data_IF_376238189457
#
_entry.id   IF_376238189457
#
_cell.length_a   1.000
_cell.length_b   1.000
_cell.length_c   1.000
_cell.angle_alpha   90.00
_cell.angle_beta   90.00
_cell.angle_gamma   90.00
#
_symmetry.space_group_name_H-M   'P 1'
#
loop_
_entity.id
_entity.type
_entity.pdbx_description
1 polymer ?
#
# COMPACT_ATOMS: atom_id res chain seq x y z
N UNK A 1 -12.18 6.99 11.50
CA UNK A 1 -11.29 5.64 11.24
C UNK A 1 -10.85 5.62 12.41
N UNK A 2 -10.75 4.49 13.31
CA UNK A 2 -9.83 3.95 14.80
C UNK A 2 -8.54 3.60 14.53
N UNK A 3 -8.46 3.24 13.18
CA UNK A 3 -7.37 2.38 12.15
C UNK A 3 -6.07 3.68 12.41
N UNK A 4 -4.78 2.75 13.07
CA UNK A 4 -3.54 3.71 12.38
C UNK A 4 -2.77 3.12 11.45
N UNK A 5 -2.69 3.60 10.02
CA UNK A 5 -1.74 2.79 8.96
C UNK A 5 -0.57 3.72 9.18
N UNK A 6 0.33 2.79 9.29
CA UNK A 6 1.93 3.36 9.02
C UNK A 6 2.33 2.70 7.44
N UNK A 7 3.03 3.95 6.83
CA UNK A 7 3.59 4.04 5.97
C UNK A 7 5.02 2.99 5.93
N UNK A 8 4.96 2.70 4.89
CA UNK A 8 6.41 1.77 4.69
C UNK A 8 6.85 2.36 3.35
N UNK A 9 7.73 1.82 3.12
CA UNK A 9 9.02 2.56 1.98
C UNK A 9 10.24 1.87 1.79
N UNK A 10 10.64 1.74 0.34
CA UNK A 10 11.91 0.70 0.34
C UNK A 10 13.04 1.52 1.24
N UNK A 11 13.60 0.21 2.01
CA UNK A 11 14.53 0.22 3.03
C UNK A 11 13.85 0.84 4.43
N UNK A 12 12.55 1.29 4.50
CA UNK A 12 11.81 1.13 6.01
C UNK A 12 10.45 -0.04 5.87
N UNK A 13 10.75 -0.93 6.37
CA UNK A 13 10.40 -2.25 5.46
C UNK A 13 9.20 -2.58 6.64
N UNK A 14 8.22 -3.49 6.24
CA UNK A 14 7.25 -3.86 7.55
C UNK A 14 7.83 -5.87 7.23
N UNK A 15 7.64 -6.64 8.56
CA UNK A 15 7.52 -7.15 8.46
C UNK A 15 6.06 -8.20 8.42
N UNK A 16 5.07 -8.05 7.34
CA UNK A 16 3.91 -8.94 7.14
C UNK A 16 4.22 -10.48 6.92
N UNK A 17 3.79 -11.34 8.15
CA UNK A 17 3.69 -12.67 8.23
C UNK A 17 4.91 -13.49 7.52
N UNK A 18 6.18 -13.22 7.54
CA UNK A 18 7.12 -13.48 6.88
C UNK A 18 7.59 -12.72 5.68
N UNK A 19 6.76 -11.57 5.22
CA UNK A 19 6.81 -10.89 3.50
C UNK A 19 7.71 -9.86 4.38
N UNK A 20 8.83 -9.06 3.75
CA UNK A 20 9.37 -7.76 4.12
C UNK A 20 8.70 -7.06 2.82
N UNK A 21 7.49 -6.50 3.26
CA UNK A 21 6.87 -5.07 2.57
C UNK A 21 7.64 -3.64 2.60
N UNK A 22 7.85 -3.21 1.04
CA UNK A 22 7.56 -3.62 -0.03
C UNK A 22 8.48 -4.64 -0.56
N UNK A 23 10.16 -4.02 -0.04
CA UNK A 23 11.15 -4.85 -0.68
C UNK A 23 10.75 -6.34 -1.29
N UNK A 24 10.28 -7.16 -0.64
CA UNK A 24 9.84 -8.72 -1.08
C UNK A 24 9.05 -8.86 -1.62
N UNK A 25 8.18 -7.62 -2.24
CA UNK A 25 7.00 -7.35 -3.22
C UNK A 25 7.36 -6.99 -4.69
N UNK A 26 8.75 -6.30 -4.47
CA UNK A 26 9.07 -5.14 -5.52
C UNK A 26 10.51 -5.91 -6.26
N UNK A 27 10.83 -6.34 -7.39
CA UNK A 27 12.66 -6.22 -7.77
C UNK A 27 12.76 -7.77 -7.97
N UNK A 28 13.82 -7.93 -6.12
CA UNK A 28 13.97 -9.69 -6.03
C UNK A 28 12.72 -9.95 -4.92
N UNK A 29 11.69 -10.43 -5.00
CA UNK A 29 10.78 -11.00 -5.24
C UNK A 29 10.70 -12.18 -4.46
N UNK A 30 10.23 -12.29 -2.78
CA UNK A 30 10.22 -13.48 -1.79
C UNK A 30 8.68 -14.11 -1.76
N UNK A 31 7.99 -13.35 -2.20
CA UNK A 31 6.70 -14.09 -2.46
C UNK A 31 6.08 -13.18 -3.37
N UNK A 32 5.41 -13.97 -4.77
CA UNK A 32 5.12 -13.51 -5.90
C UNK A 32 3.41 -12.74 -5.47
N UNK A 33 3.26 -11.88 -5.58
CA UNK A 33 1.56 -10.71 -5.61
C UNK A 33 1.09 -11.48 -6.38
N UNK A 34 -0.63 -11.88 -6.21
CA UNK A 34 -1.51 -12.52 -7.47
C UNK A 34 -2.71 -11.46 -6.97
N UNK A 35 -3.45 -11.36 -7.98
CA UNK A 35 -4.99 -11.31 -7.69
C UNK A 35 -5.56 -12.26 -8.68
N UNK A 36 -6.69 -12.86 -7.65
CA UNK A 36 -6.65 -14.70 -8.00
C UNK A 36 -5.48 -15.41 -8.10
N UNK A 37 -5.83 -16.43 -9.14
CA UNK A 37 -4.72 -16.76 -9.90
C UNK A 37 -3.91 -16.35 -10.29
N UNK A 38 -3.58 -15.33 -10.93
CA UNK A 38 -3.07 -14.24 -11.40
C UNK A 38 -1.53 -13.75 -11.03
N UNK A 39 -0.56 -14.45 -11.16
CA UNK A 39 0.24 -13.26 -10.88
C UNK A 39 0.55 -11.90 -11.17
N UNK A 40 0.90 -11.10 -10.65
CA UNK A 40 1.08 -9.52 -10.46
C UNK A 40 2.47 -9.04 -10.95
N UNK A 41 2.94 -7.98 -11.23
CA UNK A 41 4.48 -7.63 -11.00
C UNK A 41 4.35 -5.98 -10.55
N UNK A 42 5.40 -6.20 -9.70
CA UNK A 42 4.76 -4.39 -8.79
C UNK A 42 6.39 -3.92 -9.26
N UNK A 43 6.27 -2.97 -9.52
CA UNK A 43 7.37 -1.85 -9.37
C UNK A 43 7.06 -0.94 -8.91
N UNK A 44 8.22 -0.44 -7.46
CA UNK A 44 8.14 0.87 -6.91
C UNK A 44 8.17 2.08 -7.79
N UNK A 45 7.76 2.65 -7.83
CA UNK A 45 7.68 4.04 -8.72
C UNK A 45 6.86 5.40 -7.38
N UNK A 46 7.99 6.32 -7.50
CA UNK A 46 7.91 7.82 -7.07
C UNK A 46 6.95 8.55 -7.84
N UNK A 47 6.72 8.12 -9.08
CA UNK A 47 5.78 9.30 -9.83
C UNK A 47 4.92 8.83 -10.32
N UNK A 48 4.44 7.12 -10.15
CA UNK A 48 3.31 6.42 -10.64
C UNK A 48 3.38 5.98 -12.29
N UNK A 49 4.61 6.52 -12.40
CA UNK A 49 4.79 5.94 -14.41
C UNK A 49 5.49 4.47 -13.74
N UNK A 50 5.08 3.49 -14.32
CA UNK A 50 6.09 2.15 -14.63
C UNK A 50 5.67 1.26 -16.27
N UNK A 51 6.79 1.19 -17.04
CA UNK A 51 6.95 0.66 -18.32
C UNK A 51 5.74 -0.60 -18.77
N UNK A 52 5.34 -1.19 -18.10
CA UNK A 52 4.50 -2.54 -17.87
C UNK A 52 3.83 -2.84 -16.33
N UNK A 53 3.03 -3.31 -15.89
CA UNK A 53 2.46 -4.14 -14.60
C UNK A 53 1.94 -2.62 -13.91
N UNK A 54 2.16 -3.17 -12.20
CA UNK A 54 1.81 -2.24 -11.52
C UNK A 54 2.50 -1.16 -10.56
N UNK A 55 2.50 0.24 -11.20
CA UNK A 55 3.04 1.30 -10.07
C UNK A 55 2.77 1.24 -8.79
N UNK A 56 3.47 0.51 -7.73
CA UNK A 56 3.39 0.60 -6.45
C UNK A 56 4.50 1.86 -5.58
N UNK A 57 3.31 3.12 -5.64
CA UNK A 57 2.98 4.21 -5.16
C UNK A 57 3.52 4.72 -3.83
N UNK A 58 2.58 3.35 -2.34
CA UNK A 58 2.69 3.25 -1.14
C UNK A 58 2.59 1.86 -0.77
N UNK A 59 3.39 1.88 0.52
CA UNK A 59 2.39 0.42 1.14
C UNK A 59 2.70 0.76 2.58
N UNK A 60 1.06 0.47 3.14
CA UNK A 60 0.62 0.88 4.71
C UNK A 60 0.07 -0.18 5.35
N UNK A 61 0.24 -0.37 6.58
CA UNK A 61 -0.17 -1.20 6.83
C UNK A 61 -0.77 -1.10 8.70
N UNK A 62 -1.85 -1.71 9.26
CA UNK A 62 -1.95 -1.69 10.40
C UNK A 62 -1.46 -2.64 11.64
N UNK A 63 -0.69 -3.37 10.72
CA UNK A 63 -0.21 -4.66 11.41
C UNK A 63 0.39 -4.56 13.25
N UNK A 64 1.37 -3.68 13.15
CA UNK A 64 1.39 -2.98 14.83
C UNK A 64 0.46 -2.66 15.68
N UNK A 65 -0.68 -2.69 15.49
CA UNK A 65 -2.11 -2.05 16.17
C UNK A 65 -3.09 -3.31 16.29
N UNK A 66 -3.29 -4.01 14.83
CA UNK A 66 -4.55 -5.05 14.99
C UNK A 66 -3.61 -6.45 15.75
N UNK A 67 -4.71 -7.27 15.65
CA UNK A 67 -5.22 -8.63 16.25
C UNK A 67 -4.11 -9.41 15.39
N UNK A 68 -3.71 -10.43 15.17
CA UNK A 68 -2.56 -11.52 14.04
C UNK A 68 -3.46 -11.68 12.90
N UNK A 69 -4.92 -12.02 13.41
CA UNK A 69 -5.84 -12.48 12.34
C UNK A 69 -6.63 -11.47 11.52
N UNK A 70 -6.18 -10.11 11.99
CA UNK A 70 -7.07 -9.21 11.63
C UNK A 70 -6.29 -7.88 11.31
N UNK A 71 -4.80 -8.57 10.47
CA UNK A 71 -3.17 -7.34 10.31
C UNK A 71 -4.05 -7.60 8.67
N UNK A 72 -3.61 -5.99 8.23
CA UNK A 72 -4.10 -5.59 6.87
C UNK A 72 -2.56 -5.55 6.30
N UNK A 73 -2.22 -5.54 4.88
CA UNK A 73 -0.85 -5.19 3.87
C UNK A 73 -1.93 -4.56 3.05
N UNK A 74 -1.96 -2.84 2.87
CA UNK A 74 -2.38 -2.24 1.28
C UNK A 74 -1.07 -1.87 0.55
N UNK A 75 -1.81 -2.35 -0.30
CA UNK A 75 -0.69 -1.42 -1.86
C UNK A 75 -1.06 -0.66 -2.39
N UNK A 76 -1.03 0.44 -2.48
CA UNK A 76 -1.97 1.36 -2.99
C UNK A 76 -0.50 1.37 -4.37
N UNK A 77 -1.91 1.07 -5.84
CA UNK A 77 -0.96 0.92 -6.91
C UNK A 77 -1.69 1.85 -8.21
N UNK A 78 -0.81 2.10 -9.25
CA UNK A 78 -1.05 2.88 -10.38
C UNK A 78 -1.07 2.02 -11.74
N UNK A 79 -2.03 1.47 -12.21
CA UNK A 79 -2.05 0.46 -13.13
C UNK A 79 -2.61 1.11 -14.22
N UNK A 80 -2.42 1.41 -15.50
CA UNK A 80 -3.22 1.97 -16.70
C UNK A 80 -3.68 3.31 -16.25
N UNK A 81 -2.56 4.25 -15.74
CA UNK A 81 -2.96 5.55 -15.22
C UNK A 81 -4.19 5.72 -14.77
N UNK A 82 -4.82 4.23 -13.94
CA UNK A 82 -6.25 4.37 -12.53
C UNK A 82 -5.29 4.07 -11.58
N UNK A 83 -6.05 4.63 -10.59
CA UNK A 83 -4.97 4.11 -9.23
C UNK A 83 -6.31 3.12 -8.36
N UNK A 84 -5.48 2.08 -7.91
CA UNK A 84 -6.03 0.64 -7.49
C UNK A 84 -5.38 0.47 -5.85
N UNK A 85 -6.04 0.60 -5.16
CA UNK A 85 -5.53 0.08 -3.57
C UNK A 85 -6.41 -1.48 -3.72
N UNK A 86 -4.61 -2.08 -3.55
CA UNK A 86 -4.67 -3.42 -3.21
C UNK A 86 -4.45 -3.61 -1.68
N UNK A 87 -5.36 -5.20 -1.13
CA UNK A 87 -5.64 -5.41 0.04
C UNK A 87 -4.98 -6.97 0.06
N UNK A 88 -4.30 -7.53 1.20
CA UNK A 88 -4.29 -8.59 1.81
C UNK A 88 -4.48 -8.66 3.47
N UNK A 89 -4.76 -9.83 3.75
CA UNK A 89 -4.73 -10.27 5.45
C UNK A 89 -4.64 -12.20 5.09
N UNK A 90 -3.42 -12.28 4.20
CA UNK A 90 -3.55 -13.71 4.48
C UNK A 90 -1.95 -13.67 5.77
N UNK A 91 -2.65 -14.36 6.48
CA UNK A 91 -1.43 -14.96 7.31
C UNK A 91 -1.06 -16.43 7.33
N UNK A 92 -1.21 -17.17 5.89
CA UNK A 92 -0.48 -18.29 5.63
C UNK A 92 0.21 -17.85 4.43
N UNK A 93 1.73 -18.63 4.30
CA UNK A 93 1.71 -19.09 3.20
C UNK A 93 1.18 -20.00 1.93
N UNK A 94 1.21 -19.13 1.33
CA UNK A 94 0.51 -21.00 -0.12
C UNK A 94 1.64 -21.36 -1.18
N UNK A 95 1.10 -22.68 -1.02
CA UNK A 95 1.68 -23.72 -1.90
C UNK A 95 2.78 -23.51 -2.95
N UNK A 96 2.07 -22.59 -3.86
CA UNK A 96 2.75 -22.11 -4.93
C UNK A 96 3.16 -20.46 -4.92
N UNK A 97 3.90 -20.12 -3.26
CA UNK A 97 4.34 -18.89 -3.21
C UNK A 97 3.87 -17.87 -3.44
N UNK A 98 2.44 -17.48 -3.26
CA UNK A 98 1.76 -16.58 -3.79
C UNK A 98 1.44 -15.71 -2.33
N UNK A 99 1.71 -14.53 -2.61
CA UNK A 99 0.88 -13.13 -1.79
C UNK A 99 -0.50 -13.00 -2.93
N UNK A 100 -1.85 -13.56 -2.18
CA UNK A 100 -3.08 -12.75 -2.76
C UNK A 100 -2.99 -11.62 -2.18
N UNK A 101 -3.59 -10.52 -3.20
CA UNK A 101 -4.74 -9.74 -3.00
C UNK A 101 -6.06 -9.13 -3.51
N UNK A 102 -6.43 -8.60 -2.78
CA UNK A 102 -8.00 -8.00 -3.71
C UNK A 102 -7.85 -6.85 -3.62
N UNK A 103 -8.73 -6.00 -4.30
CA UNK A 103 -9.13 -4.46 -4.72
C UNK A 103 -9.97 -4.35 -3.17
N UNK A 104 -9.08 -2.81 -2.38
CA UNK A 104 -10.24 -2.87 -1.51
C UNK A 104 -11.46 -2.22 -0.96
N UNK A 105 -12.72 -3.41 -0.37
CA UNK A 105 -13.51 -2.97 -0.02
C UNK A 105 -13.66 -1.59 1.17
N UNK A 106 -12.39 -0.83 1.39
CA UNK A 106 -12.26 0.57 2.15
C UNK A 106 -12.91 1.65 1.06
N UNK A 107 -13.95 2.11 0.80
CA UNK A 107 -14.82 3.46 -0.12
C UNK A 107 -13.70 4.65 0.82
N UNK A 108 -13.26 4.67 1.52
CA UNK A 108 -12.35 5.82 2.31
C UNK A 108 -11.20 6.16 1.66
N UNK A 109 -10.66 4.64 1.74
CA UNK A 109 -9.03 4.66 0.95
C UNK A 109 -8.90 4.88 -0.65
N UNK A 110 -10.34 4.28 -1.49
CA UNK A 110 -10.36 3.99 -2.57
C UNK A 110 -10.79 5.69 -3.21
N UNK A 111 -11.82 6.58 -2.48
CA UNK A 111 -12.13 7.39 -2.52
C UNK A 111 -10.78 8.34 -2.69
N UNK A 112 -10.23 8.42 -1.28
CA UNK A 112 -9.09 9.12 -1.31
C UNK A 112 -7.88 9.35 -1.75
N UNK A 113 -7.64 8.33 -2.49
CA UNK A 113 -6.56 8.00 -3.51
C UNK A 113 -6.69 8.45 -4.33
N UNK A 114 -7.94 7.83 -5.29
CA UNK A 114 -8.69 8.55 -6.90
C UNK A 114 -8.47 10.45 -6.96
N UNK A 115 -8.87 10.55 -5.21
CA UNK A 115 -8.94 12.36 -5.65
C UNK A 115 -7.57 12.72 -5.54
N UNK A 116 -6.39 11.83 -5.35
CA UNK A 116 -5.00 12.12 -4.86
C UNK A 116 -4.03 12.11 -6.13
N UNK A 117 -4.50 11.06 -7.48
CA UNK A 117 -3.79 10.36 -8.56
C UNK A 117 -4.77 11.44 -9.26
N UNK A 118 -6.21 11.39 -9.34
CA UNK A 118 -6.74 12.51 -10.84
C UNK A 118 -7.04 13.82 -10.12
N UNK A 119 -6.40 14.05 -9.38
CA UNK A 119 -5.86 15.81 -9.02
C UNK A 119 -4.89 16.31 -10.05
N UNK A 120 -5.54 17.41 -10.74
CA UNK A 120 -4.54 18.08 -11.42
C UNK A 120 -3.30 18.10 -10.60
N UNK A 121 -1.78 17.85 -11.36
CA UNK A 121 -0.59 18.31 -10.20
C UNK A 121 -0.28 19.72 -10.77
N UNK A 122 -1.05 20.23 -9.35
CA UNK A 122 -0.43 21.51 -8.66
C UNK A 122 1.21 21.01 -8.09
N UNK A 123 1.98 21.81 -9.10
CA UNK A 123 3.56 21.74 -8.99
C UNK A 123 4.10 21.77 -7.18
N UNK A 124 4.00 20.93 -6.75
CA UNK A 124 4.02 20.90 -5.13
C UNK A 124 5.50 20.74 -4.93
N UNK A 125 6.07 21.89 -4.32
CA UNK A 125 7.82 21.90 -4.33
C UNK A 125 8.01 21.01 -3.04
N UNK A 126 8.51 20.18 -2.77
CA UNK A 126 8.92 19.14 -1.97
C UNK A 126 9.69 19.26 -0.71
N UNK A 127 9.05 20.89 -0.08
CA UNK A 127 9.32 21.75 1.14
C UNK A 127 8.70 21.83 2.05
N UNK A 128 7.97 21.68 1.80
CA UNK A 128 6.07 21.86 2.59
C UNK A 128 5.18 20.32 3.22
N UNK A 129 5.58 19.07 3.22
CA UNK A 129 5.57 17.93 3.80
C UNK A 129 6.03 17.70 5.37
N UNK A 130 7.44 18.17 5.40
CA UNK A 130 7.96 17.65 6.80
C UNK A 130 7.88 18.59 7.82
N UNK A 131 6.66 19.39 7.90
CA UNK A 131 6.57 19.75 9.76
C UNK A 131 5.00 19.91 10.03
N UNK A 132 4.42 19.02 9.78
CA UNK A 132 2.57 18.86 9.89
C UNK A 132 3.00 17.19 10.70
N UNK A 133 3.07 17.39 11.95
CA UNK A 133 2.68 15.84 12.82
C UNK A 133 1.17 16.39 12.94
N UNK A 134 0.78 15.28 12.70
CA UNK A 134 -0.88 15.60 12.54
C UNK A 134 -1.28 15.53 13.91
N UNK A 135 -1.20 16.17 14.97
CA UNK A 135 -1.85 16.29 15.96
C UNK A 135 -3.33 16.21 15.79
N UNK A 136 -3.76 14.85 16.56
CA UNK A 136 -5.56 15.01 16.42
C UNK A 136 -6.05 15.27 17.93
N UNK A 137 -6.19 16.75 18.03
CA UNK A 137 -7.26 17.27 18.96
C UNK A 137 -8.33 16.40 19.74
N UNK A 138 -7.95 15.79 20.34
CA UNK A 138 -9.66 15.03 20.86
C UNK A 138 -10.36 16.15 21.35
N UNK A 139 -11.77 16.49 20.92
CA UNK A 139 -12.41 17.73 21.38
C UNK A 139 -13.25 17.30 22.49
N UNK A 140 -13.70 16.88 23.75
CA UNK A 140 -14.97 17.17 24.37
C UNK A 140 -14.91 17.98 25.68
N UNK A 141 -15.28 18.57 25.45
CA UNK A 141 -16.65 19.77 26.91
C UNK A 141 -15.63 19.61 27.97
#
# INVERSE_FOLDING_TARGET
MNQTYKEYIPGNLINFNGVQAPDGLVGNVTMQPAIGQHPIYLEWSENGQVKDGYALVAVYSDAETQPEMQKHLYLFTIVNNQPLVLVTMQNQGDPYGYLYFGATDNAELRAGFEKIVGAPSITKNKSQYFSQSVVFKRGSD
#
